data_IF_293857345494
#
_entry.id   IF_293857345494
#
_cell.length_a   1.000
_cell.length_b   1.000
_cell.length_c   1.000
_cell.angle_alpha   90.00
_cell.angle_beta   90.00
_cell.angle_gamma   90.00
#
_symmetry.space_group_name_H-M   'P 1'
#
loop_
_entity.id
_entity.type
_entity.pdbx_description
1 polymer ?
#
# COMPACT_ATOMS: atom_id res chain seq x y z
N UNK A 1 -3.05 5.55 -6.61
CA UNK A 1 -2.17 7.63 -6.02
C UNK A 1 -2.81 8.06 -7.30
N UNK A 2 -2.78 9.24 -6.52
CA UNK A 2 -3.64 10.84 -7.75
C UNK A 2 -2.68 11.83 -7.27
N UNK A 3 -2.87 12.61 -8.57
CA UNK A 3 -2.40 13.89 -8.33
C UNK A 3 -3.21 14.81 -7.79
N UNK A 4 -3.98 14.64 -7.19
CA UNK A 4 -4.73 15.11 -5.74
C UNK A 4 -4.11 15.51 -4.46
N UNK A 5 -4.24 16.67 -3.95
CA UNK A 5 -3.73 16.68 -2.63
C UNK A 5 -3.66 15.87 -1.94
N UNK A 6 -5.07 15.45 -1.85
CA UNK A 6 -5.54 13.88 -0.61
C UNK A 6 -4.17 13.05 -0.85
N UNK A 7 -3.54 12.58 -1.90
CA UNK A 7 -2.12 12.17 -1.94
C UNK A 7 -1.34 12.26 -0.20
N UNK A 8 -1.71 12.84 0.10
CA UNK A 8 -0.08 13.44 1.59
C UNK A 8 -1.16 12.32 2.57
N UNK A 9 -2.16 11.99 2.39
CA UNK A 9 -2.63 10.50 3.15
C UNK A 9 -1.95 9.56 3.42
N UNK A 10 -1.04 9.26 2.18
CA UNK A 10 -0.25 7.68 2.50
C UNK A 10 0.71 8.44 3.01
N UNK A 11 1.65 9.58 2.63
CA UNK A 11 2.42 9.99 3.77
C UNK A 11 2.17 10.22 5.50
N UNK A 12 1.46 10.74 5.47
CA UNK A 12 0.78 10.82 7.10
C UNK A 12 0.64 9.35 7.70
N UNK A 13 -0.41 8.78 6.81
CA UNK A 13 0.13 7.17 7.32
C UNK A 13 0.93 6.37 7.45
N UNK A 14 1.87 6.24 6.51
CA UNK A 14 3.03 5.85 6.47
C UNK A 14 4.02 6.58 8.26
N UNK A 15 3.66 7.28 8.44
CA UNK A 15 4.48 8.35 9.51
C UNK A 15 3.18 7.69 10.41
N UNK A 16 2.48 7.81 10.74
CA UNK A 16 1.44 7.27 12.32
C UNK A 16 2.48 5.65 12.20
N UNK A 17 2.22 4.82 11.45
CA UNK A 17 2.79 3.48 11.44
C UNK A 17 3.55 3.21 11.74
N UNK A 18 4.78 4.19 11.19
CA UNK A 18 6.30 4.63 11.79
C UNK A 18 6.39 4.57 13.42
N UNK A 19 5.54 5.34 14.14
CA UNK A 19 5.40 5.85 15.38
C UNK A 19 4.81 4.68 16.34
N UNK A 20 4.25 3.83 16.02
CA UNK A 20 3.61 2.63 16.28
C UNK A 20 4.09 1.33 16.09
N UNK A 21 4.30 1.17 14.91
CA UNK A 21 4.73 -0.05 14.53
C UNK A 21 6.17 -0.28 14.27
N UNK A 22 7.10 0.81 13.96
CA UNK A 22 8.14 1.00 13.30
C UNK A 22 8.61 1.35 11.75
N UNK A 23 9.96 1.48 11.45
CA UNK A 23 10.04 1.81 9.97
C UNK A 23 10.36 0.89 9.17
N UNK A 24 9.75 -0.13 9.55
CA UNK A 24 10.46 -1.72 8.43
C UNK A 24 8.52 -1.74 7.51
N UNK A 25 7.92 -0.60 7.99
CA UNK A 25 6.84 -0.45 6.57
C UNK A 25 6.55 0.68 5.70
N UNK A 26 6.74 0.30 4.57
CA UNK A 26 7.29 1.17 3.17
C UNK A 26 5.49 1.74 2.46
N UNK A 27 5.40 3.10 2.60
CA UNK A 27 3.85 3.17 1.67
C UNK A 27 4.34 3.64 1.03
N UNK A 28 3.55 3.09 -0.52
CA UNK A 28 4.04 3.36 -2.35
C UNK A 28 2.62 3.59 -2.56
N UNK A 29 2.78 4.26 -4.14
CA UNK A 29 1.57 4.12 -4.63
C UNK A 29 1.53 3.66 -5.88
N UNK A 30 0.97 3.30 -6.75
CA UNK A 30 1.10 2.87 -8.41
C UNK A 30 1.01 4.32 -9.22
N UNK A 31 0.14 5.14 -9.31
CA UNK A 31 -0.25 6.08 -9.87
C UNK A 31 0.82 7.26 -9.07
N UNK A 32 1.23 7.83 -9.67
CA UNK A 32 1.84 8.94 -8.90
C UNK A 32 2.56 9.03 -7.67
N UNK A 33 3.66 7.90 -7.48
CA UNK A 33 3.97 8.00 -6.37
C UNK A 33 5.57 9.16 -5.80
N UNK A 34 5.10 9.27 -4.52
CA UNK A 34 5.88 10.66 -3.80
C UNK A 34 7.13 10.24 -4.36
N UNK A 35 7.76 8.86 -4.14
CA UNK A 35 9.35 8.56 -4.03
C UNK A 35 9.25 7.88 -5.48
N UNK A 36 9.99 7.82 -6.27
CA UNK A 36 10.80 6.56 -7.04
C UNK A 36 10.89 5.15 -6.17
N UNK A 37 10.28 4.01 -7.18
CA UNK A 37 10.35 2.63 -6.44
C UNK A 37 11.55 2.57 -6.35
N UNK A 38 12.63 3.04 -7.14
CA UNK A 38 14.14 2.70 -6.91
C UNK A 38 14.62 2.82 -5.49
N UNK A 39 14.46 3.97 -5.45
CA UNK A 39 14.57 4.84 -4.14
C UNK A 39 14.02 3.67 -2.62
N UNK A 40 12.82 3.32 -3.11
CA UNK A 40 12.31 2.43 -1.69
C UNK A 40 12.84 1.33 -1.65
N UNK A 41 13.03 0.64 -2.91
CA UNK A 41 14.04 -0.61 -2.91
C UNK A 41 15.28 -0.56 -2.48
N UNK A 42 16.14 0.33 -2.43
CA UNK A 42 17.28 1.05 -2.11
C UNK A 42 16.96 1.37 -0.75
N UNK A 43 15.82 1.49 -0.19
CA UNK A 43 15.82 1.86 1.51
C UNK A 43 15.85 0.31 2.24
N UNK A 44 14.53 -0.64 1.66
CA UNK A 44 14.36 -2.10 1.88
C UNK A 44 16.25 -2.26 2.06
N UNK A 45 16.53 -2.76 0.90
CA UNK A 45 17.92 -3.07 0.65
C UNK A 45 18.79 -2.69 1.89
N UNK A 46 18.78 -1.53 2.04
CA UNK A 46 20.36 -0.83 3.07
C UNK A 46 19.71 -0.82 4.38
N UNK A 47 18.82 -1.09 4.72
CA UNK A 47 17.83 -1.01 6.37
C UNK A 47 18.17 -3.18 6.31
N UNK A 48 18.80 -3.39 5.30
CA UNK A 48 19.28 -5.27 5.75
C UNK A 48 17.72 -6.07 5.36
N UNK A 49 16.74 -5.39 5.11
CA UNK A 49 15.69 -6.30 4.61
C UNK A 49 15.58 -7.55 3.19
N UNK A 50 15.50 -8.68 3.02
CA UNK A 50 15.76 -9.72 2.61
C UNK A 50 14.52 -10.23 2.07
N UNK A 51 13.97 -10.06 2.70
CA UNK A 51 12.09 -10.21 2.21
C UNK A 51 11.06 -9.87 2.51
N UNK A 52 9.86 -9.06 1.84
CA UNK A 52 9.12 -8.20 2.19
C UNK A 52 7.80 -8.80 2.06
N UNK A 53 6.47 -8.05 2.98
CA UNK A 53 5.83 -8.28 2.42
C UNK A 53 4.69 -7.56 1.99
N UNK A 54 4.27 -7.55 0.80
CA UNK A 54 3.26 -6.99 0.24
C UNK A 54 2.01 -6.85 0.48
N UNK A 55 1.06 -5.95 0.60
CA UNK A 55 -0.31 -5.68 0.91
C UNK A 55 -0.84 -4.72 0.09
N UNK A 56 -1.66 -5.20 -0.85
CA UNK A 56 -1.86 -4.33 -1.44
C UNK A 56 -3.30 -3.02 -0.95
N UNK A 57 -2.84 -2.05 -0.63
CA UNK A 57 -3.93 -1.28 -0.50
C UNK A 57 -4.96 -0.46 -1.57
N UNK A 58 -5.67 -1.63 -1.69
CA UNK A 58 -6.35 -0.85 -2.51
C UNK A 58 -7.49 -1.49 -1.82
N UNK A 59 -9.14 -1.31 -2.05
CA UNK A 59 -10.47 -2.34 -2.02
C UNK A 59 -10.24 -3.52 -2.38
N UNK A 60 -9.91 -3.65 -3.18
CA UNK A 60 -10.29 -5.03 -4.30
C UNK A 60 -8.93 -5.23 -5.20
N UNK A 61 -7.89 -6.26 -5.02
CA UNK A 61 -7.12 -6.74 -5.30
C UNK A 61 -7.25 -7.05 -7.46
N UNK A 62 -7.49 -5.96 -7.61
CA UNK A 62 -7.88 -5.74 -9.49
C UNK A 62 -6.76 -5.48 -10.01
N UNK A 63 -6.92 -5.14 -11.54
CA UNK A 63 -6.00 -4.99 -12.53
C UNK A 63 -4.74 -4.92 -12.07
N UNK A 64 -4.87 -3.64 -10.92
CA UNK A 64 -3.60 -2.70 -10.78
C UNK A 64 -2.79 -3.71 -9.91
N UNK A 65 -3.15 -4.45 -9.30
CA UNK A 65 -2.88 -5.83 -8.93
C UNK A 65 -2.39 -7.05 -9.31
N UNK A 66 -2.90 -7.43 -10.36
CA UNK A 66 -2.17 -7.99 -11.20
C UNK A 66 -1.07 -7.30 -12.43
N UNK A 67 -1.28 -6.12 -12.77
CA UNK A 67 -0.65 -5.67 -14.07
C UNK A 67 0.78 -4.98 -13.19
N UNK A 68 0.53 -4.07 -12.16
CA UNK A 68 1.69 -3.11 -11.56
C UNK A 68 2.46 -4.14 -10.38
N UNK A 69 1.71 -4.77 -9.42
CA UNK A 69 1.98 -5.50 -8.27
C UNK A 69 2.37 -7.23 -8.88
N UNK A 70 1.71 -7.80 -8.77
CA UNK A 70 2.27 -9.15 -9.52
C UNK A 70 2.54 -9.69 -10.91
N UNK A 71 2.35 -8.51 -11.76
CA UNK A 71 2.76 -8.89 -13.12
C UNK A 71 3.87 -9.62 -13.70
N UNK A 72 4.11 -9.88 -14.59
CA UNK A 72 5.67 -10.45 -15.54
C UNK A 72 6.22 -9.46 -16.26
N UNK A 73 5.77 -8.39 -15.99
CA UNK A 73 6.96 -6.98 -16.91
C UNK A 73 7.79 -7.05 -15.84
N UNK A 74 8.92 -6.06 -16.65
CA UNK A 74 10.17 -5.81 -15.75
C UNK A 74 9.64 -4.53 -14.43
N UNK A 75 9.18 -3.57 -14.86
CA UNK A 75 8.48 -2.45 -13.88
C UNK A 75 7.75 -3.18 -12.97
N UNK A 76 6.76 -4.23 -13.22
CA UNK A 76 6.10 -4.84 -11.51
C UNK A 76 6.58 -5.04 -10.61
N UNK A 77 6.10 -4.10 -9.42
CA UNK A 77 7.00 -4.56 -8.06
C UNK A 77 7.30 -5.99 -7.67
N UNK A 78 7.07 -6.75 -8.10
CA UNK A 78 7.42 -8.39 -7.98
C UNK A 78 9.10 -8.24 -8.99
N UNK A 79 9.09 -7.70 -10.17
CA UNK A 79 10.10 -8.22 -10.76
C UNK A 79 11.21 -7.27 -10.25
N UNK A 80 11.19 -5.94 -10.08
CA UNK A 80 11.78 -5.10 -9.75
C UNK A 80 12.09 -4.72 -8.23
N UNK A 81 11.79 -5.78 -6.72
CA UNK A 81 12.54 -6.46 -5.74
C UNK A 81 13.60 -7.76 -6.05
N UNK A 82 12.32 -8.84 -7.08
CA UNK A 82 13.41 -10.02 -7.46
C UNK A 82 14.98 -9.42 -7.79
N UNK A 83 15.04 -8.43 -8.89
CA UNK A 83 16.17 -7.91 -9.28
C UNK A 83 17.57 -7.40 -8.40
N UNK A 84 16.71 -7.02 -7.58
CA UNK A 84 17.69 -6.71 -6.25
C UNK A 84 17.52 -7.79 -5.23
N UNK A 85 17.30 -9.21 -5.40
CA UNK A 85 17.48 -10.20 -4.60
C UNK A 85 16.34 -10.34 -3.62
N UNK A 86 15.56 -9.33 -3.23
CA UNK A 86 14.77 -9.49 -2.60
C UNK A 86 12.65 -10.40 -2.53
N UNK A 87 12.61 -11.07 -2.14
CA UNK A 87 11.77 -11.97 -1.76
C UNK A 87 10.55 -11.68 -1.73
N UNK A 88 9.54 -11.37 -2.39
CA UNK A 88 8.40 -10.65 -2.55
C UNK A 88 7.02 -11.58 -1.95
N UNK A 89 6.24 -12.17 -0.68
CA UNK A 89 5.30 -12.65 -0.46
C UNK A 89 4.17 -11.61 -0.31
N UNK A 90 2.92 -11.91 -1.38
CA UNK A 90 1.86 -11.39 -1.82
C UNK A 90 0.37 -11.80 -0.85
N UNK A 91 0.39 -10.53 -0.39
CA UNK A 91 -0.95 -10.72 -0.14
C UNK A 91 -2.62 -10.39 -1.01
N UNK A 92 -2.84 -11.61 -1.66
CA UNK A 92 -3.38 -11.62 -2.97
C UNK A 92 -5.20 -11.10 -2.86
N UNK A 93 -5.50 -10.66 -1.57
CA UNK A 93 -6.33 -10.05 -1.88
C UNK A 93 -6.72 -8.85 -0.77
N UNK A 94 -7.51 -7.79 -1.20
CA UNK A 94 -7.70 -6.40 -1.07
C UNK A 94 -8.27 -6.18 0.33
N UNK A 95 -8.21 -4.84 0.94
CA UNK A 95 -8.11 -4.41 1.92
C UNK A 95 -9.80 -5.04 2.44
N UNK A 96 -10.59 -4.79 1.67
CA UNK A 96 -12.22 -5.41 1.92
C UNK A 96 -12.11 -6.92 2.78
N UNK A 97 -11.11 -7.20 2.63
CA UNK A 97 -10.70 -8.76 3.10
C UNK A 97 -10.19 -8.98 4.45
N UNK A 98 -9.62 -7.86 5.04
CA UNK A 98 -9.03 -7.42 6.12
C UNK A 98 -10.59 -7.48 7.18
N UNK A 99 -10.30 -8.04 8.31
CA UNK A 99 -11.25 -8.01 9.33
C UNK A 99 -10.84 -6.27 9.81
N UNK A 100 -11.86 -5.53 10.30
CA UNK A 100 -12.13 -4.31 10.73
C UNK A 100 -12.45 -3.14 9.83
N UNK A 101 -11.58 -3.93 8.23
CA UNK A 101 -12.11 -2.70 7.27
C UNK A 101 -13.78 -2.20 7.02
N UNK A 102 -14.44 -3.52 7.04
CA UNK A 102 -15.51 -3.42 6.70
C UNK A 102 -16.36 -2.46 7.82
N UNK A 103 -16.17 -2.52 8.91
CA UNK A 103 -16.14 -1.85 10.34
C UNK A 103 -16.19 -0.23 9.98
N UNK A 104 -14.86 0.14 9.51
CA UNK A 104 -14.68 1.84 9.02
C UNK A 104 -15.43 2.02 7.81
N UNK A 105 -16.10 1.30 6.89
CA UNK A 105 -16.93 1.88 6.32
C UNK A 105 -18.22 2.10 6.43
N UNK A 106 -18.76 0.99 7.59
CA UNK A 106 -19.87 0.83 8.04
C UNK A 106 -20.26 2.19 9.20
N UNK A 107 -19.05 2.71 9.83
CA UNK A 107 -18.78 3.89 10.54
C UNK A 107 -19.13 5.00 10.08
N UNK A 108 -18.27 5.22 8.96
CA UNK A 108 -18.42 6.47 7.93
C UNK A 108 -19.84 6.21 7.47
N UNK A 109 -20.52 5.60 7.01
CA UNK A 109 -22.03 5.53 6.54
C UNK A 109 -22.56 5.90 7.57
N UNK A 110 -22.85 5.08 8.57
CA UNK A 110 -23.41 5.70 9.62
C UNK A 110 -23.59 6.96 10.01
N UNK A 111 -22.26 7.49 10.41
CA UNK A 111 -22.13 8.56 10.42
C UNK A 111 -22.99 9.50 9.45
N UNK A 112 -22.54 9.22 8.21
CA UNK A 112 -23.14 10.01 6.71
C UNK A 112 -24.47 10.49 7.11
N UNK A 113 -25.59 9.23 7.88
CA UNK A 113 -27.05 8.60 7.96
C UNK A 113 -26.77 9.36 9.12
N UNK A 114 -26.91 9.85 10.30
CA UNK A 114 -26.77 10.40 11.06
C UNK A 114 -26.77 12.02 11.21
N UNK A 115 -25.77 12.33 9.98
CA UNK A 115 -25.53 13.90 9.78
C UNK A 115 -26.38 14.57 9.29
N UNK A 116 -27.95 13.51 8.34
CA UNK A 116 -29.09 14.33 7.65
C UNK A 116 -30.29 13.55 7.80
N UNK A 117 -30.39 12.97 9.70
CA UNK A 117 -31.32 12.78 10.49
C UNK A 117 -30.97 13.79 11.49
N UNK A 118 -30.69 14.53 11.96
CA UNK A 118 -30.16 15.73 12.33
C UNK A 118 -31.05 17.28 12.10
#
# INVERSE_FOLDING_TARGET
GTDHPCRASYSILQKIVHEQIGPQVFFTTIEKPAEPSELIIKKIHEAGYRKVFCIPFLLVAGMHFLKDINGDHQSSWRNLLKEQQIEIDLHDRGLAYLDGVDEIFCDHIDAAFNSITT
#
